data_IF_406639033604
#
_entry.id   IF_406639033604
#
_cell.length_a   1.000
_cell.length_b   1.000
_cell.length_c   1.000
_cell.angle_alpha   90.00
_cell.angle_beta   90.00
_cell.angle_gamma   90.00
#
_symmetry.space_group_name_H-M   'P 1'
#
loop_
_entity.id
_entity.type
_entity.pdbx_description
1 polymer ?
#
# COMPACT_ATOMS: atom_id res chain seq x y z
N UNK A 1 -16.86 24.19 -49.83
CA UNK A 1 -16.19 25.33 -48.67
C UNK A 1 -16.34 25.34 -48.00
N UNK A 2 -17.73 26.08 -47.64
CA UNK A 2 -18.48 27.00 -46.57
C UNK A 2 -19.06 26.04 -45.09
N UNK A 3 -19.98 25.19 -46.06
CA UNK A 3 -20.91 24.79 -45.51
C UNK A 3 -20.02 23.75 -44.20
N UNK A 4 -18.87 23.08 -44.84
CA UNK A 4 -18.29 22.25 -43.57
C UNK A 4 -17.48 23.30 -42.67
N UNK A 5 -17.22 24.23 -43.09
CA UNK A 5 -16.55 25.58 -41.26
C UNK A 5 -17.84 26.12 -40.61
N UNK A 6 -18.84 26.15 -41.20
CA UNK A 6 -20.19 26.36 -40.58
C UNK A 6 -20.62 24.95 -39.61
N UNK A 7 -20.74 24.16 -40.08
CA UNK A 7 -20.82 22.58 -38.84
C UNK A 7 -20.04 22.50 -37.95
N UNK A 8 -18.57 22.71 -38.30
CA UNK A 8 -17.80 22.76 -36.82
C UNK A 8 -17.71 23.86 -36.30
N UNK A 9 -18.26 25.01 -37.13
CA UNK A 9 -18.60 26.28 -35.34
C UNK A 9 -19.63 25.93 -34.85
N UNK A 10 -20.30 25.25 -35.13
CA UNK A 10 -21.98 25.13 -34.40
C UNK A 10 -21.56 23.80 -33.74
N UNK A 11 -21.14 23.33 -33.86
CA UNK A 11 -20.81 22.05 -32.81
C UNK A 11 -19.39 22.60 -31.72
N UNK A 12 -18.71 23.33 -32.16
CA UNK A 12 -17.37 24.21 -30.91
C UNK A 12 -18.54 24.92 -30.58
N UNK A 13 -20.10 26.07 -30.97
CA UNK A 13 -20.39 25.71 -29.76
C UNK A 13 -21.23 25.43 -28.68
N UNK A 14 -21.70 24.36 -29.44
CA UNK A 14 -22.17 23.28 -28.30
C UNK A 14 -21.59 22.87 -27.26
N UNK A 15 -20.22 22.40 -27.52
CA UNK A 15 -19.47 21.52 -26.66
C UNK A 15 -19.13 22.99 -26.04
N UNK A 16 -18.58 24.41 -25.58
CA UNK A 16 -18.80 25.05 -25.15
C UNK A 16 -19.52 25.51 -23.83
N UNK A 17 -20.89 25.50 -24.88
CA UNK A 17 -22.41 25.81 -23.72
C UNK A 17 -22.50 24.41 -22.88
N UNK A 18 -21.73 23.13 -23.24
CA UNK A 18 -22.01 21.88 -22.21
C UNK A 18 -20.74 21.95 -21.14
N UNK A 19 -19.80 22.75 -21.36
CA UNK A 19 -18.37 22.93 -20.54
C UNK A 19 -18.34 24.24 -19.65
N UNK A 20 -19.70 25.10 -20.26
CA UNK A 20 -20.64 25.89 -19.41
C UNK A 20 -21.24 25.37 -17.96
N UNK A 21 -22.40 24.84 -18.41
CA UNK A 21 -23.42 23.96 -17.85
C UNK A 21 -22.23 23.10 -17.11
N UNK A 22 -21.73 22.52 -17.19
CA UNK A 22 -20.57 21.36 -16.54
C UNK A 22 -19.82 22.01 -15.06
N UNK A 23 -19.44 23.18 -15.60
CA UNK A 23 -18.81 24.34 -15.00
C UNK A 23 -19.25 24.73 -13.67
N UNK A 24 -20.60 24.91 -14.08
CA UNK A 24 -21.84 25.64 -13.52
C UNK A 24 -22.44 24.29 -12.08
N UNK A 25 -22.74 23.19 -13.00
CA UNK A 25 -22.87 22.11 -12.01
C UNK A 25 -21.73 22.03 -10.67
N UNK A 26 -20.57 21.95 -11.09
CA UNK A 26 -19.36 21.49 -10.77
C UNK A 26 -19.27 22.93 -9.15
N UNK A 27 -19.58 23.91 -9.59
CA UNK A 27 -19.94 25.08 -8.48
C UNK A 27 -21.08 24.74 -7.97
N UNK A 28 -22.15 24.22 -8.24
CA UNK A 28 -23.32 23.83 -7.05
C UNK A 28 -22.78 22.75 -6.20
N UNK A 29 -22.20 21.70 -6.78
CA UNK A 29 -21.37 20.55 -5.93
C UNK A 29 -20.49 20.48 -4.74
N UNK A 30 -19.66 22.04 -5.20
CA UNK A 30 -19.00 22.47 -4.09
C UNK A 30 -19.44 23.56 -3.11
N UNK A 31 -20.02 24.10 -3.65
CA UNK A 31 -21.05 24.88 -2.07
C UNK A 31 -21.61 23.73 -1.64
N UNK A 32 -22.87 22.81 -1.84
CA UNK A 32 -23.12 21.88 -1.03
C UNK A 32 -22.45 21.07 -0.58
N UNK A 33 -20.80 20.47 -1.07
CA UNK A 33 -19.76 19.74 -0.37
C UNK A 33 -19.53 21.08 1.23
N UNK A 34 -19.18 22.21 1.20
CA UNK A 34 -18.92 23.00 1.82
C UNK A 34 -19.81 23.27 2.80
N UNK A 35 -21.04 23.33 2.83
CA UNK A 35 -21.96 22.93 3.30
C UNK A 35 -22.40 22.29 4.14
N UNK A 36 -22.50 21.02 3.31
CA UNK A 36 -22.75 19.62 4.57
C UNK A 36 -21.26 19.94 4.96
N UNK A 37 -20.16 20.22 4.90
CA UNK A 37 -18.98 19.77 5.69
C UNK A 37 -19.23 21.09 6.85
N UNK A 38 -19.57 22.12 6.95
CA UNK A 38 -19.69 22.84 7.94
C UNK A 38 -20.70 22.55 8.63
N UNK A 39 -22.29 21.98 8.22
CA UNK A 39 -22.97 20.86 9.20
C UNK A 39 -22.50 19.89 10.03
N UNK A 40 -22.00 19.74 9.33
CA UNK A 40 -20.76 18.36 10.00
C UNK A 40 -20.01 18.95 11.25
N UNK A 41 -19.02 19.32 11.06
CA UNK A 41 -18.32 20.41 11.83
C UNK A 41 -19.45 21.26 12.90
N UNK A 42 -20.41 21.69 12.50
CA UNK A 42 -21.55 21.93 13.76
C UNK A 42 -21.91 20.88 14.39
N UNK A 43 -22.03 19.67 14.13
CA UNK A 43 -22.40 18.54 14.99
C UNK A 43 -21.55 18.13 15.76
N UNK A 44 -20.09 18.29 15.40
CA UNK A 44 -19.09 17.77 15.59
C UNK A 44 -18.17 18.50 17.06
N UNK A 45 -18.93 19.85 17.13
CA UNK A 45 -18.43 20.86 18.48
C UNK A 45 -17.29 21.37 18.31
N UNK A 46 -16.84 21.46 16.79
CA UNK A 46 -15.55 22.33 16.42
C UNK A 46 -15.65 23.77 15.71
N UNK A 47 -15.01 24.74 16.68
CA UNK A 47 -14.96 26.51 15.99
C UNK A 47 -14.16 27.06 14.74
N UNK A 48 -14.97 27.67 13.93
CA UNK A 48 -14.62 28.43 12.57
C UNK A 48 -13.86 27.47 11.87
N UNK A 49 -14.16 27.84 10.11
CA UNK A 49 -12.92 27.24 9.35
C UNK A 49 -12.37 28.05 8.32
N UNK A 50 -12.05 29.65 9.09
CA UNK A 50 -11.70 30.54 8.55
C UNK A 50 -9.97 30.73 8.62
N UNK A 51 -9.49 29.31 9.15
CA UNK A 51 -7.82 29.67 9.30
C UNK A 51 -6.97 28.65 8.06
N UNK A 52 -7.88 27.69 7.54
CA UNK A 52 -7.13 26.99 6.85
C UNK A 52 -6.78 27.24 5.48
N UNK A 53 -7.21 28.80 4.89
CA UNK A 53 -7.24 28.96 3.18
C UNK A 53 -5.33 29.42 3.32
N UNK A 54 -5.08 30.08 4.31
CA UNK A 54 -4.30 30.94 4.44
C UNK A 54 -3.18 30.82 4.55
N UNK A 55 -2.56 29.48 4.19
CA UNK A 55 -1.35 29.19 4.44
C UNK A 55 -0.44 27.95 3.15
N UNK A 56 -1.08 28.47 2.02
CA UNK A 56 -0.63 28.09 0.65
C UNK A 56 0.51 29.30 -0.10
N UNK A 57 0.47 30.05 0.50
CA UNK A 57 1.17 31.48 0.04
C UNK A 57 1.89 32.44 0.98
N UNK A 58 2.86 31.96 1.04
CA UNK A 58 4.30 33.15 1.39
C UNK A 58 5.37 32.48 1.73
N UNK A 59 6.75 32.70 1.43
CA UNK A 59 8.06 32.63 1.54
C UNK A 59 8.95 32.80 3.00
N UNK A 60 9.43 31.97 3.53
CA UNK A 60 10.60 32.73 4.43
C UNK A 60 10.41 33.58 5.31
N UNK A 61 11.89 33.28 5.76
CA UNK A 61 12.32 33.93 7.54
C UNK A 61 12.19 33.51 8.91
N UNK A 62 13.41 32.94 9.77
CA UNK A 62 13.76 33.12 11.05
C UNK A 62 14.19 34.67 11.09
N UNK A 63 14.67 34.43 12.33
CA UNK A 63 14.41 34.39 13.73
C UNK A 63 14.12 35.21 14.67
N UNK A 64 13.71 34.51 15.76
CA UNK A 64 14.37 35.15 17.43
C UNK A 64 13.31 35.38 18.20
N UNK A 65 13.46 35.11 19.40
CA UNK A 65 13.12 35.38 20.39
C UNK A 65 11.82 35.88 21.58
N UNK A 66 11.44 35.63 22.68
CA UNK A 66 11.10 36.31 23.61
C UNK A 66 10.38 35.03 24.42
N UNK A 67 11.00 35.09 26.05
CA UNK A 67 10.43 34.60 27.21
C UNK A 67 10.09 35.98 27.82
N UNK A 68 9.15 35.71 29.01
CA UNK A 68 9.56 35.52 30.49
C UNK A 68 8.67 35.08 31.31
N UNK A 69 9.12 34.77 32.42
CA UNK A 69 8.57 33.97 33.74
C UNK A 69 7.76 35.10 34.43
N UNK A 70 7.08 33.98 35.56
CA UNK A 70 6.96 33.93 37.15
C UNK A 70 6.03 33.19 37.74
N UNK A 71 6.04 32.45 38.54
CA UNK A 71 6.83 32.18 39.80
C UNK A 71 6.12 31.42 41.12
N UNK A 72 6.66 30.19 41.19
CA UNK A 72 6.97 29.62 42.57
C UNK A 72 6.16 29.96 43.52
N UNK A 73 5.85 28.95 44.77
CA UNK A 73 6.99 27.98 45.23
C UNK A 73 6.58 26.97 46.05
N UNK A 74 7.57 25.52 46.34
CA UNK A 74 7.79 24.84 47.20
C UNK A 74 7.17 24.56 48.45
N UNK A 75 7.14 22.68 48.75
CA UNK A 75 7.94 22.45 50.18
C UNK A 75 8.38 21.12 49.80
N UNK A 76 9.68 20.74 49.72
CA UNK A 76 10.65 19.73 50.89
C UNK A 76 10.10 18.95 51.72
N UNK A 77 10.67 17.49 51.64
CA UNK A 77 11.06 16.96 52.43
C UNK A 77 10.46 15.19 52.31
N UNK A 78 11.78 14.30 51.70
CA UNK A 78 12.38 13.47 52.51
C UNK A 78 12.19 11.82 53.12
N UNK A 79 12.38 11.44 53.05
CA UNK A 79 13.35 10.04 53.71
C UNK A 79 12.97 8.62 53.10
N UNK A 80 14.17 7.99 52.73
CA UNK A 80 14.80 6.68 53.20
C UNK A 80 13.78 5.50 53.25
N UNK A 81 13.74 4.26 52.36
CA UNK A 81 14.00 2.77 52.82
C UNK A 81 13.75 2.39 53.82
N UNK A 82 13.35 0.97 53.76
CA UNK A 82 13.58 0.23 54.76
C UNK A 82 12.84 -1.49 54.01
N UNK A 83 13.76 -2.32 53.88
CA UNK A 83 14.05 -3.90 53.49
C UNK A 83 12.83 -4.90 53.95
N UNK A 84 12.10 -5.44 53.28
CA UNK A 84 12.11 -6.99 54.18
C UNK A 84 11.40 -7.66 53.15
N UNK A 85 11.72 -9.21 52.88
CA UNK A 85 11.36 -10.05 52.16
C UNK A 85 10.40 -10.37 51.91
N UNK A 86 9.70 -11.41 50.91
CA UNK A 86 9.21 -12.40 50.65
C UNK A 86 8.90 -13.01 49.66
N UNK A 87 9.31 -14.33 49.24
CA UNK A 87 9.65 -15.18 48.03
C UNK A 87 7.97 -15.42 47.67
N UNK A 88 7.43 -14.73 46.46
CA UNK A 88 6.47 -15.68 46.03
C UNK A 88 6.98 -15.98 44.18
N UNK A 89 7.02 -17.08 43.79
CA UNK A 89 6.93 -17.49 42.52
C UNK A 89 5.74 -17.49 42.16
N UNK A 90 5.70 -16.13 40.74
CA UNK A 90 4.55 -16.53 40.34
C UNK A 90 5.56 -16.22 38.85
N UNK A 91 5.49 -17.66 38.37
CA UNK A 91 5.60 -18.10 37.09
C UNK A 91 5.08 -17.45 35.71
N UNK A 92 5.91 -16.19 35.48
CA UNK A 92 5.44 -15.55 34.94
C UNK A 92 5.27 -16.48 33.05
N UNK A 93 3.99 -16.96 32.83
CA UNK A 93 3.69 -17.79 31.37
C UNK A 93 3.89 -16.49 30.43
N UNK A 94 4.81 -16.38 30.02
CA UNK A 94 4.98 -15.96 28.65
C UNK A 94 4.09 -16.21 27.38
N UNK A 95 2.85 -15.31 27.71
CA UNK A 95 1.87 -15.20 26.53
C UNK A 95 2.27 -14.96 25.09
N UNK A 96 2.67 -15.14 24.40
CA UNK A 96 3.67 -15.14 23.18
C UNK A 96 1.97 -14.06 22.85
N UNK A 97 2.63 -13.12 22.73
CA UNK A 97 1.35 -11.56 22.14
C UNK A 97 1.67 -11.74 20.74
N UNK A 98 0.52 -12.60 19.59
CA UNK A 98 0.61 -12.44 18.76
C UNK A 98 -0.19 -11.05 17.96
N UNK A 99 1.26 -11.05 17.49
CA UNK A 99 0.89 -9.24 16.53
C UNK A 99 0.02 -9.06 16.18
N UNK A 100 -0.62 -8.30 16.69
CA UNK A 100 -1.93 -7.35 16.24
C UNK A 100 -2.36 -7.24 15.04
N UNK A 101 -3.13 -7.94 14.03
CA UNK A 101 -3.84 -7.87 12.68
C UNK A 101 -4.66 -6.96 12.82
N UNK A 102 -4.38 -5.69 12.30
CA UNK A 102 -4.93 -4.72 12.17
C UNK A 102 -6.02 -4.27 10.57
N UNK A 103 -6.67 -4.16 10.64
CA UNK A 103 -7.59 -3.87 9.40
C UNK A 103 -8.41 -2.55 9.36
N UNK A 104 -8.06 -2.15 7.66
CA UNK A 104 -8.33 -0.44 7.37
C UNK A 104 -9.63 -0.41 7.44
N UNK A 105 -10.71 0.28 7.46
CA UNK A 105 -11.93 0.31 7.31
C UNK A 105 -12.49 0.86 5.94
N UNK A 106 -13.01 -0.27 5.14
CA UNK A 106 -13.36 -0.02 3.65
C UNK A 106 -15.09 0.26 3.98
N UNK A 107 -15.41 0.83 2.60
CA UNK A 107 -16.99 1.03 2.30
C UNK A 107 -17.41 -0.32 1.85
N UNK A 108 -18.84 -0.54 2.31
CA UNK A 108 -19.43 -1.35 2.52
C UNK A 108 -21.04 -1.00 1.49
N UNK A 109 -21.63 -2.28 1.37
CA UNK A 109 -22.85 -1.88 0.04
C UNK A 109 -23.69 -1.62 1.39
N UNK A 110 -25.42 -1.56 0.88
CA UNK A 110 -25.98 -1.90 1.37
C UNK A 110 -26.92 -3.22 2.26
N UNK A 111 -26.04 -3.80 1.80
CA UNK A 111 -25.74 -5.75 2.20
C UNK A 111 -24.78 -6.02 2.92
N UNK A 112 -23.84 -4.67 3.26
CA UNK A 112 -22.61 -4.93 4.24
C UNK A 112 -22.05 -5.76 3.15
N UNK A 113 -21.45 -5.80 2.00
CA UNK A 113 -20.37 -6.28 1.14
C UNK A 113 -19.48 -5.30 0.79
N UNK A 114 -18.42 -5.94 0.48
CA UNK A 114 -17.18 -4.71 0.04
C UNK A 114 -17.75 -4.56 -1.17
N UNK A 115 -17.34 -2.91 -1.16
CA UNK A 115 -17.52 -1.90 -2.57
C UNK A 115 -16.10 -1.95 -3.55
N UNK A 116 -15.97 -2.51 -4.63
CA UNK A 116 -14.77 -2.60 -5.30
C UNK A 116 -14.50 -1.35 -6.47
N UNK A 117 -13.41 -0.89 -6.90
CA UNK A 117 -11.95 -1.29 -6.02
C UNK A 117 -11.67 -0.49 -4.54
N UNK A 118 -11.38 -2.13 -3.88
CA UNK A 118 -10.29 -1.46 -2.32
C UNK A 118 -9.34 -0.81 -3.02
N UNK A 119 -8.89 0.09 -2.02
CA UNK A 119 -7.76 0.96 -2.64
C UNK A 119 -6.46 0.34 -1.00
N UNK A 120 -5.43 0.72 -0.95
CA UNK A 120 -4.65 0.00 0.05
C UNK A 120 -3.57 0.48 -0.46
N UNK A 121 -3.06 1.97 -0.74
CA UNK A 121 -2.18 2.43 -1.00
C UNK A 121 -1.69 2.44 -2.17
N UNK A 122 -0.34 1.86 -2.50
CA UNK A 122 0.57 1.54 -4.40
C UNK A 122 -0.58 -0.25 -4.61
N UNK A 123 -1.52 -0.89 -3.39
CA UNK A 123 -1.86 -2.07 -3.94
C UNK A 123 -3.77 -1.90 -4.15
N UNK A 124 -4.33 -2.17 -5.13
CA UNK A 124 -5.66 -2.06 -5.32
C UNK A 124 -6.39 -3.52 -5.85
N UNK A 125 -7.43 -3.94 -5.08
CA UNK A 125 -8.06 -5.18 -4.98
C UNK A 125 -9.29 -5.16 -5.79
N UNK A 126 -9.80 -5.84 -6.90
CA UNK A 126 -10.97 -5.41 -7.94
C UNK A 126 -12.30 -6.59 -7.41
N UNK A 127 -11.22 -7.79 -7.02
CA UNK A 127 -12.18 -8.96 -7.18
C UNK A 127 -11.44 -9.74 -5.91
N UNK A 128 -12.08 -10.62 -4.85
CA UNK A 128 -11.87 -11.45 -3.80
C UNK A 128 -11.67 -13.05 -4.38
N UNK A 129 -12.61 -12.80 -5.77
CA UNK A 129 -12.65 -14.41 -6.19
C UNK A 129 -13.36 -15.10 -5.16
N UNK A 130 -13.94 -16.39 -5.49
CA UNK A 130 -14.77 -17.77 -4.85
C UNK A 130 -13.60 -18.68 -4.26
N UNK A 131 -14.27 -19.28 -3.30
CA UNK A 131 -13.35 -19.96 -2.24
C UNK A 131 -13.62 -21.12 -2.42
N UNK A 132 -12.10 -22.00 -3.00
CA UNK A 132 -12.32 -23.23 -3.74
C UNK A 132 -11.95 -24.39 -2.42
N UNK A 133 -12.92 -25.07 -1.41
CA UNK A 133 -13.21 -25.94 -0.73
C UNK A 133 -13.04 -27.40 -0.68
N UNK A 134 -13.26 -27.95 -1.90
CA UNK A 134 -13.01 -29.51 -2.40
C UNK A 134 -11.47 -29.70 -2.44
N UNK A 135 -10.70 -28.86 -2.84
CA UNK A 135 -9.53 -28.77 -3.05
C UNK A 135 -7.83 -28.52 -1.88
N UNK A 136 -7.23 -29.32 -1.41
CA UNK A 136 -6.48 -28.65 -0.53
C UNK A 136 -5.59 -28.11 -0.94
N UNK A 137 -5.21 -27.93 -2.12
CA UNK A 137 -4.12 -26.97 -2.60
C UNK A 137 -4.43 -25.87 -2.38
N UNK A 138 -5.34 -25.18 -2.56
CA UNK A 138 -5.94 -24.19 -2.94
C UNK A 138 -5.65 -23.11 -1.69
N UNK A 139 -5.67 -23.25 -0.80
CA UNK A 139 -5.04 -22.42 0.89
C UNK A 139 -4.09 -23.38 1.40
N UNK A 140 -3.58 -22.26 2.37
CA UNK A 140 -2.20 -22.82 3.35
C UNK A 140 -3.14 -22.96 4.91
N UNK A 141 -2.44 -23.20 5.89
CA UNK A 141 -2.83 -22.66 7.21
C UNK A 141 -3.21 -21.28 7.74
N UNK A 142 -2.54 -20.41 6.57
CA UNK A 142 -2.45 -18.49 6.85
C UNK A 142 -3.16 -17.62 5.50
N UNK A 143 -3.22 -18.59 4.60
CA UNK A 143 -3.82 -18.34 3.55
C UNK A 143 -4.60 -18.53 3.10
N UNK A 144 -5.45 -18.31 2.00
CA UNK A 144 -6.78 -18.64 0.57
C UNK A 144 -6.46 -18.17 -0.18
N UNK A 145 -6.73 -19.03 -1.38
CA UNK A 145 -6.40 -18.72 -2.70
C UNK A 145 -7.74 -18.62 -3.37
N UNK A 146 -8.64 -17.61 -3.21
CA UNK A 146 -9.39 -17.73 -3.92
C UNK A 146 -9.69 -17.84 -6.01
N UNK A 147 -10.07 -18.58 -6.46
CA UNK A 147 -10.27 -18.42 -7.98
C UNK A 147 -11.24 -17.55 -8.22
N UNK A 148 -10.50 -16.78 -9.24
CA UNK A 148 -10.69 -15.16 -9.90
C UNK A 148 -10.34 -13.97 -9.05
N UNK A 149 -9.66 -14.70 -8.20
CA UNK A 149 -9.08 -13.24 -7.37
C UNK A 149 -8.40 -11.86 -8.22
N UNK A 150 -8.36 -10.69 -8.38
CA UNK A 150 -8.17 -9.89 -9.40
C UNK A 150 -7.67 -8.37 -8.42
N UNK A 151 -6.53 -8.32 -8.39
CA UNK A 151 -5.44 -6.75 -7.83
C UNK A 151 -4.51 -6.35 -8.96
N UNK A 152 -4.03 -5.45 -8.45
CA UNK A 152 -3.10 -4.17 -9.19
C UNK A 152 -2.07 -4.00 -8.07
N UNK A 153 -0.97 -3.78 -8.51
CA UNK A 153 0.18 -3.35 -7.93
C UNK A 153 0.96 -2.38 -8.63
N UNK A 154 1.35 -0.82 -8.15
CA UNK A 154 2.00 -0.37 -8.39
C UNK A 154 3.52 -0.44 -8.03
N UNK A 155 4.41 -0.65 -8.68
CA UNK A 155 5.82 -1.08 -8.63
C UNK A 155 6.60 -0.85 -10.06
N UNK A 156 7.99 -1.21 -10.43
CA UNK A 156 9.22 -0.38 -11.18
C UNK A 156 8.86 -1.28 -12.42
N UNK A 157 8.93 -0.43 -13.64
CA UNK A 157 8.44 -1.04 -14.78
C UNK A 157 9.91 -1.89 -15.19
N UNK A 158 9.28 -2.57 -16.15
CA UNK A 158 10.54 -3.95 -16.93
C UNK A 158 11.45 -3.35 -17.61
N UNK A 159 11.26 -1.97 -18.10
CA UNK A 159 12.08 -1.85 -19.39
C UNK A 159 13.07 -0.60 -18.46
N UNK A 160 12.51 0.18 -17.58
CA UNK A 160 13.04 1.31 -16.65
C UNK A 160 12.80 1.44 -15.22
N UNK A 161 13.80 0.73 -14.30
CA UNK A 161 13.38 0.59 -13.16
C UNK A 161 13.05 2.14 -12.43
N UNK A 162 13.68 2.67 -12.94
CA UNK A 162 13.51 4.43 -12.43
C UNK A 162 11.89 4.76 -12.59
N UNK A 163 11.24 3.98 -13.12
CA UNK A 163 9.93 4.20 -13.82
C UNK A 163 8.59 3.86 -12.72
N UNK A 164 7.33 4.04 -12.64
CA UNK A 164 6.60 3.04 -12.48
C UNK A 164 5.63 2.49 -13.52
N UNK A 165 5.05 1.04 -13.02
CA UNK A 165 4.33 0.43 -14.19
C UNK A 165 3.69 0.28 -12.73
N UNK A 166 2.19 -0.30 -13.78
CA UNK A 166 1.15 -1.03 -13.04
C UNK A 166 0.90 -2.85 -13.17
N UNK A 167 1.12 -3.29 -12.63
CA UNK A 167 0.94 -4.53 -12.45
C UNK A 167 -0.70 -5.66 -12.17
N UNK A 168 -1.10 -6.18 -12.98
CA UNK A 168 -2.58 -6.95 -12.38
C UNK A 168 -1.85 -8.48 -11.99
N UNK A 169 -2.39 -8.79 -10.87
CA UNK A 169 -2.10 -10.15 -10.23
C UNK A 169 -3.42 -10.83 -10.26
N UNK A 170 -3.29 -12.18 -10.68
CA UNK A 170 -4.62 -12.88 -10.95
C UNK A 170 -4.42 -14.21 -10.08
N UNK A 171 -5.48 -14.54 -9.25
CA UNK A 171 -5.49 -16.36 -8.72
C UNK A 171 -6.27 -17.07 -9.68
N UNK A 172 -5.91 -18.27 -10.62
CA UNK A 172 -6.90 -18.61 -11.52
C UNK A 172 -7.05 -20.02 -10.81
N UNK A 173 -8.13 -20.90 -11.69
CA UNK A 173 -8.09 -22.51 -10.89
C UNK A 173 -6.96 -22.97 -12.45
N UNK A 174 -6.06 -23.83 -11.72
CA UNK A 174 -5.30 -24.53 -12.55
C UNK A 174 -5.31 -25.97 -12.66
N UNK A 175 -6.77 -26.26 -12.42
CA UNK A 175 -7.23 -27.75 -11.85
C UNK A 175 -6.89 -28.35 -10.31
N UNK A 176 -5.81 -29.26 -10.68
CA UNK A 176 -4.95 -29.83 -9.13
C UNK A 176 -5.05 -28.57 -8.29
N UNK A 177 -4.29 -27.55 -8.09
CA UNK A 177 -3.43 -26.60 -7.86
C UNK A 177 -3.96 -25.33 -8.20
N UNK A 178 -3.98 -23.81 -8.02
CA UNK A 178 -4.04 -22.76 -8.01
C UNK A 178 -3.03 -22.64 -9.11
N UNK A 179 -3.07 -21.71 -10.31
CA UNK A 179 -2.72 -21.19 -11.23
C UNK A 179 -2.66 -19.55 -10.70
N UNK A 180 -1.15 -18.80 -10.45
CA UNK A 180 -1.02 -17.60 -10.16
C UNK A 180 -0.02 -16.78 -11.41
N UNK A 181 -0.81 -15.57 -12.32
CA UNK A 181 -0.53 -14.52 -12.72
C UNK A 181 0.07 -13.07 -12.69
N UNK A 182 1.09 -12.67 -12.73
CA UNK A 182 1.49 -11.39 -12.87
C UNK A 182 1.37 -11.08 -14.71
N UNK A 183 0.87 -9.73 -14.51
CA UNK A 183 1.26 -8.97 -16.00
C UNK A 183 1.08 -7.93 -15.70
N UNK A 184 2.22 -7.40 -16.84
CA UNK A 184 2.36 -5.71 -16.86
C UNK A 184 1.19 -4.82 -18.11
N UNK A 185 1.26 -4.37 -17.40
CA UNK A 185 0.23 -3.27 -18.11
C UNK A 185 1.03 -2.40 -19.68
N UNK A 186 2.54 -1.79 -19.19
CA UNK A 186 3.00 -1.76 -20.26
C UNK A 186 4.09 -2.67 -21.44
N UNK A 187 4.21 -4.27 -20.91
CA UNK A 187 5.44 -4.37 -21.63
C UNK A 187 5.05 -6.17 -21.12
N UNK A 188 4.57 -6.76 -21.61
CA UNK A 188 4.61 -8.62 -21.09
C UNK A 188 3.35 -8.97 -22.17
N UNK A 189 3.76 -9.15 -23.54
CA UNK A 189 2.85 -10.23 -24.58
C UNK A 189 2.59 -11.46 -23.79
N UNK A 190 3.33 -11.64 -22.70
CA UNK A 190 3.04 -13.15 -21.77
C UNK A 190 2.73 -13.13 -20.34
N UNK A 191 2.44 -13.66 -19.83
CA UNK A 191 1.89 -13.35 -18.62
C UNK A 191 3.50 -14.28 -17.53
N UNK A 192 3.65 -13.52 -16.42
CA UNK A 192 4.34 -14.33 -15.63
C UNK A 192 3.79 -15.26 -14.66
N UNK A 193 3.58 -16.24 -14.89
CA UNK A 193 2.99 -17.38 -14.28
C UNK A 193 3.39 -18.47 -13.50
N UNK A 194 2.92 -18.49 -12.21
CA UNK A 194 3.92 -19.40 -11.31
C UNK A 194 2.86 -20.57 -10.95
N UNK A 195 3.04 -21.29 -9.66
CA UNK A 195 2.40 -22.43 -9.13
C UNK A 195 2.24 -21.69 -7.59
N UNK A 196 3.05 -20.94 -7.06
CA UNK A 196 3.06 -19.99 -5.93
C UNK A 196 2.70 -18.83 -6.19
N UNK A 197 2.66 -17.36 -5.53
CA UNK A 197 2.87 -16.28 -5.57
C UNK A 197 4.50 -15.98 -5.51
N UNK A 198 5.03 -16.48 -4.85
CA UNK A 198 6.31 -16.29 -4.75
C UNK A 198 7.16 -16.65 -6.21
N UNK A 199 7.11 -18.02 -6.81
CA UNK A 199 6.98 -17.85 -8.06
C UNK A 199 7.29 -16.68 -9.40
N UNK A 200 5.90 -16.24 -8.87
CA UNK A 200 5.76 -15.23 -9.92
C UNK A 200 6.60 -13.88 -9.51
N UNK A 201 6.29 -13.85 -8.24
CA UNK A 201 7.29 -12.12 -7.83
C UNK A 201 8.62 -12.62 -8.14
N UNK A 202 9.12 -13.72 -7.77
CA UNK A 202 10.51 -14.00 -8.47
C UNK A 202 11.26 -13.96 -9.71
N UNK A 203 9.87 -14.74 -10.50
CA UNK A 203 9.95 -14.18 -12.12
C UNK A 203 9.81 -12.55 -12.55
N UNK A 204 9.06 -12.10 -11.40
CA UNK A 204 9.06 -9.95 -11.52
C UNK A 204 10.09 -10.07 -11.57
N UNK A 205 10.83 -10.21 -10.79
CA UNK A 205 12.04 -9.47 -9.86
C UNK A 205 13.38 -9.41 -11.08
N UNK A 206 13.24 -10.61 -11.70
CA UNK A 206 14.26 -11.44 -12.05
C UNK A 206 14.12 -10.79 -14.13
N UNK A 207 12.55 -10.45 -14.26
CA UNK A 207 12.42 -9.64 -15.50
C UNK A 207 12.53 -8.19 -15.54
N UNK A 208 12.50 -7.40 -14.36
CA UNK A 208 13.14 -6.20 -13.67
C UNK A 208 14.43 -5.67 -14.14
N UNK A 209 14.87 -7.12 -13.40
CA UNK A 209 16.63 -6.65 -13.56
C UNK A 209 17.23 -7.67 -12.86
N UNK A 210 18.21 -8.81 -13.53
CA UNK A 210 19.27 -9.83 -11.97
C UNK A 210 19.90 -9.37 -11.18
N UNK A 211 19.89 -7.97 -10.60
CA UNK A 211 20.20 -7.62 -9.63
C UNK A 211 19.49 -7.80 -8.77
N UNK A 212 18.28 -7.61 -8.96
CA UNK A 212 17.36 -7.97 -8.30
C UNK A 212 16.82 -9.28 -7.37
N UNK A 213 17.49 -10.37 -8.33
CA UNK A 213 17.70 -11.64 -7.71
C UNK A 213 18.18 -12.11 -6.04
N UNK A 214 18.57 -10.98 -5.30
CA UNK A 214 19.10 -10.85 -3.89
C UNK A 214 17.98 -10.42 -3.12
N UNK A 215 16.50 -10.00 -3.73
CA UNK A 215 15.51 -9.69 -2.95
C UNK A 215 14.61 -10.48 -2.66
N UNK A 216 14.15 -11.42 -1.46
CA UNK A 216 13.64 -12.12 -1.03
C UNK A 216 11.98 -12.01 -1.78
N UNK A 217 11.69 -13.05 -2.33
CA UNK A 217 9.81 -12.97 -3.06
C UNK A 217 9.24 -12.68 -1.69
N UNK A 218 8.18 -12.01 -2.10
CA UNK A 218 7.52 -11.51 -1.16
C UNK A 218 6.01 -11.87 -2.17
N UNK A 219 5.44 -12.58 -2.71
CA UNK A 219 4.25 -12.95 -3.48
C UNK A 219 3.10 -12.52 -2.91
N UNK A 220 2.75 -13.22 -1.72
CA UNK A 220 1.63 -13.40 -1.06
C UNK A 220 1.08 -11.66 -0.92
N UNK A 221 2.52 -10.80 0.02
CA UNK A 221 2.18 -9.56 0.05
C UNK A 221 1.98 -8.47 -1.64
N UNK A 222 2.90 -9.31 -2.40
CA UNK A 222 2.65 -8.33 -3.65
C UNK A 222 1.30 -8.46 -4.29
N UNK A 223 0.53 -9.70 -4.13
CA UNK A 223 -0.56 -10.29 -4.66
C UNK A 223 -1.50 -9.13 -3.99
N UNK A 224 -0.98 -9.00 -2.95
CA UNK A 224 -2.15 -8.29 -1.66
C UNK A 224 -2.90 -9.28 -0.71
N UNK A 225 -2.77 -10.79 -1.06
CA UNK A 225 -3.28 -11.99 -0.75
C UNK A 225 -3.58 -11.87 0.79
N UNK A 226 -1.95 -11.62 1.77
CA UNK A 226 -1.91 -12.05 2.62
C UNK A 226 -1.84 -10.18 3.26
N UNK A 227 -2.50 -9.22 2.62
CA UNK A 227 -2.68 -7.85 3.41
C UNK A 227 -3.85 -7.92 4.76
N UNK A 228 -3.74 -7.74 5.79
CA UNK A 228 -4.56 -8.10 6.60
C UNK A 228 -6.40 -7.85 6.48
N UNK A 229 -6.62 -6.99 6.03
CA UNK A 229 -8.37 -6.10 5.23
C UNK A 229 -8.62 -7.22 4.67
N UNK A 230 -7.45 -7.36 3.28
CA UNK A 230 -8.19 -8.53 2.29
C UNK A 230 -8.20 -9.97 2.64
N UNK A 231 -7.34 -10.80 3.77
CA UNK A 231 -7.65 -11.71 4.52
C UNK A 231 -8.93 -11.83 5.46
N UNK A 232 -9.04 -10.44 6.25
CA UNK A 232 -9.98 -10.50 6.74
C UNK A 232 -11.57 -10.90 6.18
N UNK A 233 -11.55 -10.27 4.23
CA UNK A 233 -12.24 -10.40 3.68
C UNK A 233 -13.04 -11.64 3.22
N UNK A 234 -12.02 -12.32 2.77
CA UNK A 234 -11.55 -13.30 2.31
C UNK A 234 -12.25 -14.93 2.77
N UNK A 235 -11.72 -14.31 4.93
CA UNK A 235 -12.17 -15.25 5.72
C UNK A 235 -13.71 -15.47 5.86
N UNK A 236 -14.42 -13.97 5.59
CA UNK A 236 -15.72 -13.86 5.81
C UNK A 236 -16.56 -14.49 4.11
N UNK A 237 -15.84 -14.83 3.47
CA UNK A 237 -17.03 -15.23 2.27
C UNK A 237 -17.04 -16.64 2.39
N UNK A 238 -18.13 -17.15 1.87
CA UNK A 238 -19.24 -18.94 1.95
C UNK A 238 -17.54 -19.72 1.44
N UNK A 239 -17.63 -20.53 2.14
CA UNK A 239 -16.56 -21.75 2.15
C UNK A 239 -15.39 -21.93 2.66
N UNK A 240 -15.01 -21.25 3.14
CA UNK A 240 -14.16 -20.50 3.69
C UNK A 240 -14.14 -21.99 5.68
N UNK A 241 -15.48 -22.06 5.90
CA UNK A 241 -15.23 -23.00 7.30
C UNK A 241 -14.97 -24.27 6.94
N UNK A 242 -14.98 -24.62 5.66
CA UNK A 242 -15.01 -26.10 5.18
C UNK A 242 -13.08 -26.70 4.57
N UNK A 243 -12.34 -25.45 4.36
CA UNK A 243 -10.92 -25.23 4.29
C UNK A 243 -9.95 -26.27 5.93
N UNK A 244 -9.40 -27.38 5.35
CA UNK A 244 -9.32 -28.42 6.50
C UNK A 244 -7.63 -27.93 7.18
N UNK A 245 -7.49 -27.29 6.38
CA UNK A 245 -5.64 -26.62 7.08
C UNK A 245 -5.81 -24.96 7.06
N UNK A 246 -6.75 -24.39 7.34
CA UNK A 246 -6.86 -23.13 6.89
C UNK A 246 -7.35 -22.89 8.63
N UNK A 247 -6.27 -21.78 9.16
CA UNK A 247 -6.83 -21.24 10.62
C UNK A 247 -7.41 -19.94 10.70
N UNK A 248 -8.40 -20.00 11.22
CA UNK A 248 -9.33 -18.80 11.44
C UNK A 248 -8.72 -17.64 12.00
N UNK A 249 -7.97 -16.34 11.28
CA UNK A 249 -7.32 -15.43 11.93
C UNK A 249 -8.15 -14.27 13.00
N UNK A 250 -7.73 -13.49 14.00
CA UNK A 250 -8.15 -12.71 14.31
C UNK A 250 -7.78 -11.41 13.99
N UNK A 251 -8.44 -10.41 13.50
CA UNK A 251 -8.47 -9.10 13.19
C UNK A 251 -9.12 -8.16 13.65
N UNK A 252 -8.60 -7.01 14.04
CA UNK A 252 -8.68 -6.04 15.09
C UNK A 252 -9.11 -4.51 13.75
N UNK A 253 -10.52 -3.90 14.10
CA UNK A 253 -10.70 -3.01 12.96
C UNK A 253 -9.96 -1.63 13.83
N UNK A 254 -9.44 -0.96 13.19
CA UNK A 254 -8.38 0.56 13.10
C UNK A 254 -9.76 1.05 13.57
N UNK A 255 -10.10 1.67 15.39
CA UNK A 255 -10.43 2.52 15.61
C UNK A 255 -9.96 3.77 15.27
N UNK A 256 -10.96 5.11 14.32
CA UNK A 256 -10.31 6.25 13.51
C UNK A 256 -9.74 6.88 15.33
N UNK A 257 -8.40 7.06 15.28
CA UNK A 257 -7.48 8.04 15.72
C UNK A 257 -6.73 8.87 14.66
N UNK A 258 -6.90 9.83 14.80
CA UNK A 258 -5.66 10.49 13.94
C UNK A 258 -4.34 9.66 14.10
N UNK A 259 -3.74 9.53 13.06
CA UNK A 259 -2.43 8.46 13.10
C UNK A 259 -0.95 9.22 13.13
N UNK A 260 -0.91 9.16 14.90
CA UNK A 260 0.84 9.11 15.18
C UNK A 260 1.63 8.21 14.04
N UNK A 261 2.59 8.51 14.62
CA UNK A 261 3.49 8.50 13.28
C UNK A 261 4.79 7.37 13.60
N UNK A 262 3.98 6.08 14.07
CA UNK A 262 4.61 4.66 14.64
C UNK A 262 3.93 3.70 13.44
N UNK A 263 4.46 3.03 12.83
CA UNK A 263 4.05 1.81 12.40
C UNK A 263 2.68 1.51 12.12
N UNK A 264 2.68 2.10 10.45
CA UNK A 264 0.92 1.57 10.24
C UNK A 264 1.49 0.23 8.68
N UNK A 265 0.91 -1.01 8.71
CA UNK A 265 1.21 -2.37 7.59
C UNK A 265 1.42 -1.53 6.03
N UNK A 266 0.69 -0.32 5.98
CA UNK A 266 0.82 0.52 4.68
C UNK A 266 2.50 1.03 4.47
N UNK A 267 2.68 1.61 5.92
CA UNK A 267 4.24 2.03 5.85
C UNK A 267 5.58 0.91 5.80
N UNK A 268 5.16 -0.25 6.16
CA UNK A 268 6.00 -1.86 6.13
C UNK A 268 6.04 -1.71 4.84
N UNK A 269 5.18 -1.53 3.83
CA UNK A 269 5.16 -2.46 2.47
C UNK A 269 6.04 -1.43 1.85
N UNK A 270 5.88 0.27 1.83
CA UNK A 270 6.61 1.12 1.21
C UNK A 270 7.63 1.25 1.23
N UNK A 271 7.75 0.62 2.70
CA UNK A 271 10.03 0.94 3.17
C UNK A 271 10.72 -0.66 2.31
N UNK A 272 9.84 -1.87 1.93
CA UNK A 272 10.13 -2.52 1.62
C UNK A 272 10.58 -2.89 0.17
N UNK A 273 11.97 -3.33 -0.38
CA UNK A 273 12.17 -2.77 -1.41
C UNK A 273 11.43 -4.31 -2.50
N UNK A 274 11.14 -5.22 -2.44
CA UNK A 274 10.29 -6.10 -3.16
C UNK A 274 8.81 -5.94 -3.30
N UNK A 275 8.18 -4.51 -2.69
CA UNK A 275 6.67 -4.34 -2.52
C UNK A 275 6.64 -2.78 -2.86
N UNK A 276 7.83 -1.69 -2.56
CA UNK A 276 7.60 -0.65 -2.45
C UNK A 276 8.19 -0.16 -3.79
N UNK A 277 7.68 0.65 -4.77
CA UNK A 277 8.30 1.06 -5.44
C UNK A 277 9.82 2.45 -5.03
N UNK A 278 9.66 3.08 -4.13
CA UNK A 278 10.24 3.86 -3.27
C UNK A 278 11.92 3.14 -2.74
N UNK A 279 11.54 2.03 -2.05
CA UNK A 279 12.73 1.14 -1.40
C UNK A 279 12.89 0.29 -2.33
N UNK A 280 12.53 -0.05 -3.58
CA UNK A 280 13.65 -0.68 -4.85
C UNK A 280 14.29 0.39 -5.72
N UNK A 281 13.74 1.55 -5.70
CA UNK A 281 14.45 2.54 -6.36
C UNK A 281 15.87 2.96 -5.72
N UNK A 282 15.81 2.97 -4.44
CA UNK A 282 17.16 3.40 -3.35
C UNK A 282 18.04 2.25 -3.67
N UNK A 283 17.46 1.07 -3.34
CA UNK A 283 18.10 -0.29 -3.20
C UNK A 283 19.01 -0.43 -4.61
N UNK A 284 18.31 -0.17 -5.25
CA UNK A 284 19.04 -0.41 -7.38
C UNK A 284 20.08 0.34 -7.12
N UNK A 285 19.57 2.21 -7.06
CA UNK A 285 20.62 2.96 -7.16
C UNK A 285 21.96 2.80 -6.55
N UNK A 286 21.72 2.36 -4.39
CA UNK A 286 22.80 1.49 -4.32
C UNK A 286 23.93 0.37 -4.92
N UNK A 287 23.14 -0.33 -5.26
CA UNK A 287 23.58 -1.45 -5.75
C UNK A 287 24.63 -1.37 -7.38
N UNK A 288 23.86 -0.32 -7.94
CA UNK A 288 24.78 -0.09 -9.03
C UNK A 288 25.67 0.75 -9.04
N UNK A 289 25.58 1.98 -7.76
CA UNK A 289 26.48 2.82 -7.34
C UNK A 289 27.57 2.19 -6.78
N UNK A 290 27.84 0.70 -6.22
CA UNK A 290 29.10 -0.07 -6.02
C UNK A 290 29.50 -0.55 -7.06
N UNK A 291 28.79 -0.77 -8.06
CA UNK A 291 29.19 -1.76 -9.07
C UNK A 291 30.51 -1.16 -10.19
N UNK A 292 29.74 0.81 -9.93
CA UNK A 292 30.84 1.60 -10.67
C UNK A 292 31.98 2.08 -9.91
N UNK A 293 31.82 1.35 -8.87
CA UNK A 293 33.33 1.58 -7.96
C UNK A 293 34.00 0.27 -7.42
N UNK A 294 33.84 -0.74 -8.30
CA UNK A 294 34.97 -1.71 -8.65
C UNK A 294 35.44 -1.31 -9.56
N UNK A 295 37.34 -1.13 -9.21
CA UNK A 295 38.23 -0.69 -10.05
C UNK A 295 38.45 -1.86 -10.76
N UNK A 296 39.04 -1.80 -11.64
CA UNK A 296 38.76 -3.30 -12.67
C UNK A 296 39.61 -3.72 -12.30
N UNK A 297 40.19 -5.35 -11.87
CA UNK A 297 41.00 -6.38 -11.63
C UNK A 297 41.93 -6.45 -12.34
N UNK A 298 43.36 -6.46 -11.84
CA UNK A 298 44.55 -6.54 -12.70
C UNK A 298 44.04 -7.19 -13.38
N UNK A 299 43.47 -8.64 -13.60
CA UNK A 299 43.42 -9.46 -14.36
C UNK A 299 42.49 -8.84 -15.78
N UNK A 300 41.92 -7.68 -15.74
CA UNK A 300 40.94 -7.31 -16.78
C UNK A 300 41.56 -6.30 -17.55
N UNK A 301 42.57 -5.80 -16.71
CA UNK A 301 43.83 -4.93 -17.01
C UNK A 301 44.62 -5.64 -17.52
N UNK A 302 45.57 -6.78 -17.33
CA UNK A 302 45.94 -7.76 -17.91
C UNK A 302 45.37 -8.17 -19.76
N UNK A 303 44.10 -8.72 -19.32
CA UNK A 303 43.55 -8.93 -21.01
C UNK A 303 43.53 -7.83 -21.68
N UNK A 304 42.97 -6.13 -21.48
CA UNK A 304 42.74 -5.38 -22.63
C UNK A 304 44.46 -5.24 -22.85
N UNK A 305 45.47 -5.46 -22.12
CA UNK A 305 46.73 -5.25 -22.25
C UNK A 305 47.72 -5.94 -24.08
N UNK A 306 46.94 -7.30 -23.42
CA UNK A 306 47.09 -8.76 -24.60
C UNK A 306 46.34 -8.22 -25.54
N UNK A 307 45.35 -7.28 -25.35
CA UNK A 307 44.78 -6.85 -27.02
C UNK A 307 45.01 -5.76 -27.79
N UNK A 308 46.05 -5.12 -27.15
CA UNK A 308 46.76 -3.41 -27.75
C UNK A 308 48.12 -3.92 -28.32
N UNK A 309 48.70 -5.28 -27.85
CA UNK A 309 50.14 -5.90 -28.22
C UNK A 309 50.02 -6.37 -29.28
#
# INVERSE_FOLDING_TARGET
MGVSSLISSLENAALCDQVAQMQENLMLVKEERLFLLRKLCQQQGDIDPSTMIARSQSNSINPSSFNPECSTPKKTAKKRASTDGSETKNKAKRYNKTARKVVQLIPLDVHGRPIFPISLGDLTVYSLGEVVSDRIAYHTEDLIYPVGYCSTRVYANLRDVRTKSLYTCKILDGGPKPRFEIVSDNDLDQPLVGSTPDECHSKLLMAISLALRTIAPKGADFFGISHPTIQNLIQSTPGTRKLAMYKQQRFEVSKNQPMERGTSPVMEEETDPGLGFAALHRHYALANSYRIKEEPSDSDLLALQELLS
#
